data_IF_454999890604
#
_entry.id   IF_454999890604
#
_cell.length_a   1.000
_cell.length_b   1.000
_cell.length_c   1.000
_cell.angle_alpha   90.00
_cell.angle_beta   90.00
_cell.angle_gamma   90.00
#
_symmetry.space_group_name_H-M   'P 1'
#
loop_
_entity.id
_entity.type
_entity.pdbx_description
1 polymer ?
#
# COMPACT_ATOMS: atom_id res chain seq x y z
N UNK A 1 13.18 -12.87 -1.98
CA UNK A 1 14.07 -14.07 -2.17
C UNK A 1 14.07 -14.26 -0.73
N UNK A 2 14.11 -15.69 -0.06
CA UNK A 2 14.69 -15.76 1.03
C UNK A 2 16.21 -16.93 1.16
N UNK A 3 16.82 -16.28 1.98
CA UNK A 3 18.52 -16.87 2.44
C UNK A 3 17.62 -18.63 1.99
N UNK A 4 16.88 -18.89 2.32
CA UNK A 4 16.21 -20.22 2.32
C UNK A 4 16.49 -21.12 0.71
N UNK A 5 16.83 -20.39 -0.23
CA UNK A 5 16.67 -20.72 -1.45
C UNK A 5 18.33 -21.49 -1.95
N UNK A 6 19.28 -21.05 -1.26
CA UNK A 6 20.50 -21.61 -1.49
C UNK A 6 20.98 -22.90 -0.91
N UNK A 7 20.06 -23.35 0.41
CA UNK A 7 20.05 -24.23 0.91
C UNK A 7 20.45 -25.35 0.10
N UNK A 8 19.33 -25.13 -1.23
CA UNK A 8 18.56 -26.11 -1.89
C UNK A 8 19.91 -26.71 -3.17
N UNK A 9 20.64 -25.50 -3.73
CA UNK A 9 21.53 -25.97 -4.82
C UNK A 9 22.83 -25.55 -4.47
N UNK A 10 23.35 -25.80 -3.28
CA UNK A 10 24.90 -25.64 -2.75
C UNK A 10 25.28 -26.52 -2.43
N UNK A 11 24.74 -27.61 -2.66
CA UNK A 11 25.03 -29.20 -1.82
C UNK A 11 25.31 -29.35 -0.27
N UNK A 12 24.30 -28.11 0.38
CA UNK A 12 24.61 -28.13 1.68
C UNK A 12 25.05 -27.79 2.25
N UNK A 13 26.34 -26.62 1.52
CA UNK A 13 27.46 -26.21 1.54
C UNK A 13 26.87 -24.35 2.42
N UNK A 14 27.27 -23.99 3.68
CA UNK A 14 26.92 -22.58 3.93
C UNK A 14 27.83 -21.65 2.71
N UNK A 15 27.24 -20.43 2.94
CA UNK A 15 27.44 -19.62 1.75
C UNK A 15 28.29 -18.25 3.02
N UNK A 16 29.64 -17.74 3.29
CA UNK A 16 29.56 -16.50 3.65
C UNK A 16 29.24 -15.47 2.45
N UNK A 17 28.16 -14.65 3.15
CA UNK A 17 27.50 -13.47 2.25
C UNK A 17 28.30 -12.05 2.44
N UNK A 18 29.28 -12.06 3.70
CA UNK A 18 30.17 -11.22 4.01
C UNK A 18 31.36 -10.99 2.89
N UNK A 19 31.85 -12.70 2.43
CA UNK A 19 32.64 -12.72 1.44
C UNK A 19 32.41 -13.01 0.36
N UNK A 20 30.92 -12.93 0.03
CA UNK A 20 30.24 -13.06 -1.38
C UNK A 20 30.01 -11.73 -2.34
N UNK A 21 30.05 -11.75 -3.41
CA UNK A 21 29.53 -10.43 -3.88
C UNK A 21 28.54 -10.24 -5.01
N UNK A 22 27.65 -9.50 -5.19
CA UNK A 22 27.16 -9.92 -6.65
C UNK A 22 26.76 -8.26 -7.48
N UNK A 23 27.17 -8.52 -8.72
CA UNK A 23 27.77 -7.57 -9.50
C UNK A 23 26.60 -7.51 -10.77
N UNK A 24 26.05 -6.52 -10.83
CA UNK A 24 25.14 -5.77 -11.37
C UNK A 24 24.62 -4.76 -12.08
N UNK A 25 24.44 -4.52 -13.53
CA UNK A 25 24.42 -3.27 -14.17
C UNK A 25 22.70 -2.12 -13.97
N UNK A 26 21.76 -2.90 -13.08
CA UNK A 26 20.23 -2.44 -12.65
C UNK A 26 20.70 -1.42 -11.48
N UNK A 27 21.36 -0.79 -11.44
CA UNK A 27 22.40 0.19 -9.98
C UNK A 27 21.72 1.28 -10.02
N UNK A 28 20.27 1.96 -10.36
CA UNK A 28 19.74 2.65 -9.99
C UNK A 28 20.69 4.02 -10.60
N UNK A 29 21.68 4.38 -11.13
CA UNK A 29 22.60 5.28 -11.90
C UNK A 29 21.94 6.64 -12.37
N UNK A 30 22.16 7.29 -12.17
CA UNK A 30 21.58 8.68 -12.96
C UNK A 30 21.78 9.04 -14.66
N UNK A 31 21.01 9.14 -14.95
CA UNK A 31 21.61 10.07 -16.70
C UNK A 31 23.14 10.79 -16.57
N UNK A 32 24.06 10.24 -17.33
CA UNK A 32 25.20 10.68 -17.31
C UNK A 32 26.28 10.29 -16.44
N UNK A 33 26.09 8.95 -15.83
CA UNK A 33 27.20 8.51 -14.37
C UNK A 33 28.22 8.23 -14.83
N UNK A 34 28.52 8.51 -16.83
CA UNK A 34 29.83 7.97 -17.34
C UNK A 34 29.65 8.62 -18.79
N UNK A 35 31.53 8.77 -19.26
CA UNK A 35 31.23 9.07 -20.35
C UNK A 35 30.14 8.54 -21.96
N UNK A 36 29.72 9.07 -22.81
CA UNK A 36 28.78 8.43 -23.07
C UNK A 36 27.28 7.51 -22.80
N UNK A 37 26.91 7.86 -21.48
CA UNK A 37 25.52 7.15 -21.11
C UNK A 37 24.63 8.24 -20.39
N UNK A 38 24.28 8.70 -21.57
CA UNK A 38 23.00 9.97 -21.74
C UNK A 38 22.07 9.17 -20.73
N UNK A 39 21.43 8.28 -20.75
CA UNK A 39 20.59 7.65 -19.89
C UNK A 39 20.77 6.91 -18.49
N UNK A 40 19.44 7.74 -17.37
CA UNK A 40 19.92 6.41 -16.40
C UNK A 40 19.86 5.40 -16.40
N UNK A 41 20.15 4.29 -15.77
CA UNK A 41 19.94 3.16 -15.33
C UNK A 41 18.37 2.64 -15.88
N UNK A 42 17.33 1.82 -16.54
CA UNK A 42 16.51 1.18 -16.38
C UNK A 42 15.78 0.87 -14.82
N UNK A 43 16.07 0.60 -14.40
CA UNK A 43 16.29 -0.04 -13.05
C UNK A 43 17.27 0.02 -12.06
N UNK A 44 16.71 -0.53 -10.47
CA UNK A 44 17.55 -0.21 -9.59
C UNK A 44 17.25 -2.02 -9.01
N UNK A 45 17.12 -2.90 -9.53
CA UNK A 45 16.42 -4.68 -9.06
C UNK A 45 17.81 -5.13 -9.04
N UNK A 46 19.16 -4.99 -9.62
CA UNK A 46 20.65 -5.56 -8.97
C UNK A 46 20.99 -5.40 -8.13
N UNK A 47 21.08 -3.74 -7.80
CA UNK A 47 21.15 -3.31 -6.15
C UNK A 47 20.48 -3.66 -5.26
N UNK A 48 18.94 -3.21 -5.19
CA UNK A 48 18.20 -4.19 -4.07
C UNK A 48 18.16 -5.24 -4.15
N UNK A 49 18.56 -6.21 -4.94
CA UNK A 49 18.28 -7.99 -4.69
C UNK A 49 19.93 -8.03 -3.93
N UNK A 50 20.77 -7.22 -4.13
CA UNK A 50 22.18 -7.65 -3.45
C UNK A 50 21.62 -6.90 -2.02
N UNK A 51 21.29 -5.49 -1.95
CA UNK A 51 20.69 -5.36 -0.58
C UNK A 51 19.46 -6.01 0.34
N UNK A 52 18.41 -6.86 -0.31
CA UNK A 52 17.77 -7.70 0.57
C UNK A 52 18.80 -8.84 0.65
N UNK A 53 19.46 -8.91 0.31
CA UNK A 53 20.37 -10.28 0.61
C UNK A 53 21.41 -10.16 1.66
N UNK A 54 21.82 -9.23 1.49
CA UNK A 54 22.80 -8.38 3.07
C UNK A 54 24.09 -8.72 1.87
N UNK A 55 24.57 -8.68 0.42
CA UNK A 55 25.34 -8.68 -0.28
C UNK A 55 26.09 -7.74 -0.72
N UNK A 56 27.58 -7.96 -0.73
CA UNK A 56 28.46 -6.43 -1.68
C UNK A 56 27.78 -6.60 -2.47
N UNK A 57 27.57 -5.27 -2.99
CA UNK A 57 27.61 -4.92 -4.30
C UNK A 57 28.33 -4.37 -5.09
N UNK A 58 28.53 -4.42 -6.44
CA UNK A 58 29.30 -3.71 -7.48
C UNK A 58 28.42 -3.18 -8.82
N UNK A 59 29.01 -2.75 -9.88
CA UNK A 59 28.64 -2.23 -10.56
C UNK A 59 29.66 -3.18 -12.04
N UNK A 60 29.14 -3.60 -12.78
CA UNK A 60 30.17 -4.37 -13.94
C UNK A 60 31.60 -3.44 -14.04
N UNK A 61 31.65 -1.75 -14.27
CA UNK A 61 32.60 -1.25 -14.52
C UNK A 61 33.16 -1.12 -13.01
N UNK A 62 32.49 -0.75 -12.22
CA UNK A 62 33.29 -0.84 -10.58
C UNK A 62 33.94 -2.38 -10.33
N UNK A 63 33.47 -3.19 -10.57
CA UNK A 63 34.59 -4.54 -10.73
C UNK A 63 34.89 -5.24 -11.36
N UNK A 64 35.03 -4.96 -12.91
CA UNK A 64 36.02 -5.72 -13.46
C UNK A 64 36.82 -4.48 -14.52
N UNK A 65 36.56 -3.22 -13.95
CA UNK A 65 37.37 -2.02 -14.77
C UNK A 65 38.24 -1.15 -14.18
N UNK A 66 38.11 -1.38 -12.56
CA UNK A 66 38.25 -0.66 -11.08
C UNK A 66 37.46 1.03 -11.42
N UNK A 67 36.84 1.40 -11.80
CA UNK A 67 36.11 2.62 -12.13
C UNK A 67 35.32 2.92 -10.62
N UNK A 68 35.70 4.12 -10.88
CA UNK A 68 34.84 4.72 -9.38
C UNK A 68 33.93 4.57 -9.53
N UNK A 69 33.06 4.30 -7.95
CA UNK A 69 31.21 4.34 -7.67
C UNK A 69 31.05 5.38 -8.05
N UNK A 70 29.86 5.27 -8.91
CA UNK A 70 28.81 5.80 -9.56
C UNK A 70 27.41 6.24 -8.06
N UNK A 71 27.07 7.33 -8.75
CA UNK A 71 26.33 7.51 -7.56
C UNK A 71 25.08 7.04 -8.44
N UNK A 72 23.86 6.63 -7.57
CA UNK A 72 22.93 5.94 -7.30
C UNK A 72 21.69 6.50 -6.70
N UNK A 73 20.55 6.07 -7.10
CA UNK A 73 19.11 6.75 -5.92
C UNK A 73 18.36 5.21 -5.51
N UNK A 74 18.06 5.66 -4.50
CA UNK A 74 17.37 3.96 -4.29
C UNK A 74 15.47 4.57 -4.53
N UNK A 75 14.81 3.83 -4.34
CA UNK A 75 13.00 3.92 -4.17
C UNK A 75 13.05 4.98 -2.82
N UNK A 76 12.00 5.78 -3.63
CA UNK A 76 11.93 6.68 -2.98
C UNK A 76 11.02 5.89 -1.37
N UNK A 77 10.26 4.80 -1.37
CA UNK A 77 9.65 4.02 -0.23
C UNK A 77 11.03 3.07 0.19
N UNK A 78 11.56 2.85 1.07
CA UNK A 78 11.56 2.06 1.96
C UNK A 78 11.38 1.11 2.88
N UNK A 79 10.74 0.02 2.41
CA UNK A 79 10.21 -1.13 2.98
C UNK A 79 10.40 -1.60 4.41
N UNK A 80 11.96 -1.08 4.64
CA UNK A 80 12.63 -1.35 6.03
C UNK A 80 12.41 -0.21 6.95
N UNK A 81 12.21 0.76 6.58
CA UNK A 81 12.12 2.04 7.57
C UNK A 81 10.71 2.20 8.02
N UNK A 82 9.54 1.30 7.92
CA UNK A 82 8.22 0.88 8.22
C UNK A 82 8.54 0.82 9.36
N UNK A 83 7.89 1.99 10.44
CA UNK A 83 7.34 1.40 11.87
C UNK A 83 6.29 0.61 12.04
N UNK A 84 6.46 -0.67 13.03
CA UNK A 84 5.14 -1.24 12.95
C UNK A 84 4.35 -0.68 14.60
N UNK A 85 5.29 0.24 14.94
CA UNK A 85 4.58 1.02 16.27
C UNK A 85 4.06 2.20 15.80
N UNK A 86 4.32 2.28 14.81
CA UNK A 86 3.78 4.08 14.68
C UNK A 86 2.24 4.37 14.47
N UNK A 87 1.36 5.58 15.28
CA UNK A 87 0.36 5.95 15.30
C UNK A 87 -0.32 5.05 14.13
N UNK A 88 -1.59 4.57 14.32
CA UNK A 88 -2.46 3.98 13.79
C UNK A 88 -3.40 4.22 12.49
N UNK A 89 -3.64 5.62 13.24
CA UNK A 89 -4.50 6.81 12.83
C UNK A 89 -4.58 8.04 13.71
N UNK A 90 -4.84 9.53 12.54
CA UNK A 90 -4.90 10.72 13.59
C UNK A 90 -5.84 11.21 13.12
N UNK A 91 -6.91 11.71 14.35
CA UNK A 91 -6.01 11.93 15.83
C UNK A 91 -6.32 10.98 16.55
N UNK A 92 -5.28 10.44 17.66
CA UNK A 92 -5.14 9.46 18.53
C UNK A 92 -6.14 8.98 19.16
N UNK A 93 -6.81 9.97 19.67
CA UNK A 93 -8.53 9.52 20.63
C UNK A 93 -9.73 9.62 19.61
N UNK A 94 -9.57 9.61 18.41
CA UNK A 94 -10.45 9.35 17.73
C UNK A 94 -11.02 7.67 18.08
N UNK A 95 -12.55 7.95 18.11
CA UNK A 95 -13.01 6.72 18.32
C UNK A 95 -13.41 5.63 16.72
N UNK A 96 -12.90 4.97 16.61
CA UNK A 96 -12.79 4.19 14.85
C UNK A 96 -14.45 3.58 14.81
N UNK A 97 -15.61 3.56 15.84
CA UNK A 97 -16.69 3.15 15.91
C UNK A 97 -17.42 3.81 16.57
N UNK A 98 -19.10 3.94 16.53
CA UNK A 98 -20.00 4.96 17.30
C UNK A 98 -20.98 4.06 17.53
N UNK A 99 -21.35 4.87 18.64
CA UNK A 99 -22.84 4.00 19.26
C UNK A 99 -24.04 4.33 18.65
N UNK A 100 -24.09 4.81 17.78
CA UNK A 100 -24.86 5.36 17.12
C UNK A 100 -24.73 5.77 15.31
N UNK A 101 -26.24 5.33 14.55
CA UNK A 101 -26.01 5.05 13.49
C UNK A 101 -25.07 5.67 12.49
N UNK A 102 -24.22 5.93 12.05
CA UNK A 102 -23.74 6.67 10.96
C UNK A 102 -23.05 6.05 9.82
N UNK A 103 -22.54 6.99 9.17
CA UNK A 103 -21.75 6.55 7.67
C UNK A 103 -20.45 6.63 7.27
N UNK A 104 -19.26 5.65 7.49
CA UNK A 104 -18.43 5.96 6.81
C UNK A 104 -18.16 5.65 5.46
N UNK A 105 -17.28 6.52 4.91
CA UNK A 105 -16.88 6.58 4.17
C UNK A 105 -15.05 6.13 3.66
N UNK A 106 -14.38 5.04 3.71
CA UNK A 106 -13.23 4.97 3.08
C UNK A 106 -12.75 5.31 1.68
N UNK A 107 -11.70 6.43 1.87
CA UNK A 107 -10.80 6.71 0.92
C UNK A 107 -9.45 6.54 0.77
N UNK A 108 -8.83 5.97 -0.22
CA UNK A 108 -7.54 5.42 -0.27
C UNK A 108 -7.24 5.02 -1.73
N UNK A 109 -5.73 4.69 -1.73
CA UNK A 109 -5.31 4.05 -2.60
C UNK A 109 -6.11 2.28 -2.71
N UNK A 110 -6.10 1.64 -4.26
CA UNK A 110 -6.42 0.12 -3.68
C UNK A 110 -5.74 -0.96 -3.57
N UNK A 111 -5.10 -1.75 -2.99
CA UNK A 111 -4.51 -2.34 -2.18
C UNK A 111 -3.47 -1.64 -1.16
N UNK A 112 -3.93 -1.07 -0.71
CA UNK A 112 -3.50 -0.61 0.78
C UNK A 112 -4.19 -0.35 1.78
N UNK A 113 -4.54 -1.77 2.02
CA UNK A 113 -5.05 -2.48 3.31
C UNK A 113 -6.42 -1.96 3.71
N UNK A 114 -7.19 -1.21 3.12
CA UNK A 114 -8.27 -0.33 3.39
C UNK A 114 -9.82 -1.81 3.77
N UNK A 115 -10.06 -2.85 3.31
CA UNK A 115 -10.86 -3.73 3.53
C UNK A 115 -10.24 -4.61 4.42
N UNK A 116 -8.93 -4.68 4.82
CA UNK A 116 -8.48 -5.22 5.90
C UNK A 116 -8.58 -4.52 7.26
N UNK A 117 -8.45 -3.60 7.07
CA UNK A 117 -9.04 -2.76 8.57
C UNK A 117 -9.91 -2.05 8.68
N UNK A 118 -11.06 -2.21 7.35
CA UNK A 118 -12.66 -1.82 7.85
C UNK A 118 -13.03 -3.19 8.29
N UNK A 119 -12.71 -4.34 7.93
CA UNK A 119 -13.46 -5.66 8.24
C UNK A 119 -12.88 -6.34 10.10
N UNK A 120 -11.55 -5.76 10.29
CA UNK A 120 -11.17 -5.74 11.53
C UNK A 120 -11.25 -4.72 12.41
N UNK A 121 -11.79 -3.18 12.04
CA UNK A 121 -12.03 -2.52 13.26
C UNK A 121 -13.63 -2.24 12.94
N UNK A 122 -14.93 -2.19 11.70
CA UNK A 122 -16.06 -1.80 11.74
C UNK A 122 -16.75 -2.97 11.56
N UNK A 123 -16.38 -3.98 10.88
CA UNK A 123 -17.34 -4.72 10.17
C UNK A 123 -17.61 -5.73 11.52
N UNK A 124 -16.26 -6.33 12.24
CA UNK A 124 -16.45 -7.20 13.63
C UNK A 124 -17.10 -6.47 14.46
N UNK A 125 -17.41 -4.71 14.45
CA UNK A 125 -18.09 -4.55 15.29
C UNK A 125 -19.41 -3.91 14.78
N UNK A 126 -20.11 -4.82 13.51
CA UNK A 126 -21.56 -4.85 13.47
C UNK A 126 -21.83 -3.23 12.28
N UNK A 127 -21.11 -3.12 12.03
CA UNK A 127 -21.04 -2.33 10.52
C UNK A 127 -21.58 -2.98 9.84
N UNK A 128 -21.98 -2.70 8.47
CA UNK A 128 -22.72 -3.25 7.38
C UNK A 128 -21.80 -2.46 5.84
N UNK A 129 -21.15 -4.03 6.07
CA UNK A 129 -20.34 -3.85 4.98
C UNK A 129 -20.42 -3.35 3.29
N UNK A 130 -20.39 -2.27 2.74
CA UNK A 130 -21.03 -2.06 1.18
C UNK A 130 -19.29 -1.63 0.43
N UNK A 131 -19.64 -3.29 -0.76
CA UNK A 131 -18.23 -2.78 -1.51
C UNK A 131 -18.68 -3.08 -2.93
N UNK A 132 -18.09 -2.31 -3.66
CA UNK A 132 -18.89 -2.57 -5.28
C UNK A 132 -18.34 -3.21 -6.14
N UNK A 133 -17.03 -4.18 -5.64
CA UNK A 133 -16.49 -5.11 -6.47
C UNK A 133 -17.34 -6.57 -5.99
N UNK A 134 -17.89 -6.46 -4.84
CA UNK A 134 -19.30 -7.58 -4.70
C UNK A 134 -20.18 -6.89 -4.86
N UNK A 135 -20.88 -6.03 -5.11
CA UNK A 135 -22.20 -5.30 -5.34
C UNK A 135 -22.45 -4.98 -6.87
N UNK A 136 -21.30 -4.74 -7.96
CA UNK A 136 -21.33 -4.79 -9.25
C UNK A 136 -21.38 -3.84 -9.57
N UNK A 137 -21.72 -2.55 -9.18
CA UNK A 137 -22.23 -0.90 -9.28
C UNK A 137 -22.09 0.06 -8.29
N UNK A 138 -22.07 1.16 -8.47
CA UNK A 138 -22.09 2.09 -7.69
C UNK A 138 -23.69 2.40 -7.15
N UNK A 139 -24.32 1.98 -7.97
CA UNK A 139 -26.13 2.71 -7.85
C UNK A 139 -26.23 1.38 -7.05
N UNK A 140 -26.29 0.38 -6.87
CA UNK A 140 -26.37 -0.87 -5.78
C UNK A 140 -26.15 -0.69 -4.67
N UNK A 141 -24.51 0.07 -4.66
CA UNK A 141 -24.18 0.32 -3.70
C UNK A 141 -25.23 1.71 -2.51
N UNK A 142 -25.44 2.50 -3.25
CA UNK A 142 -26.23 3.47 -2.94
C UNK A 142 -27.50 3.18 -2.55
N UNK A 143 -27.90 2.05 -3.11
CA UNK A 143 -29.61 1.60 -2.82
C UNK A 143 -29.64 0.89 -1.26
N UNK A 144 -28.14 0.21 -1.53
CA UNK A 144 -28.00 -0.72 -0.20
C UNK A 144 -27.53 0.47 1.15
N UNK A 145 -27.08 1.02 0.50
CA UNK A 145 -26.52 2.48 1.86
C UNK A 145 -28.27 3.11 2.55
N UNK A 146 -28.81 3.58 1.19
CA UNK A 146 -30.39 4.00 1.74
C UNK A 146 -30.90 3.52 2.30
N UNK A 147 -31.42 2.29 2.08
CA UNK A 147 -31.93 1.28 2.74
C UNK A 147 -31.67 0.63 4.04
N UNK A 148 -29.95 0.60 4.39
CA UNK A 148 -29.80 -0.24 5.45
C UNK A 148 -29.29 1.61 6.54
N UNK A 149 -29.63 2.72 6.13
CA UNK A 149 -29.08 3.03 7.04
C UNK A 149 -30.89 3.93 7.68
N UNK A 150 -32.29 3.63 6.74
CA UNK A 150 -33.21 4.11 7.09
C UNK A 150 -33.64 2.34 8.09
N UNK A 151 -32.97 1.65 8.13
CA UNK A 151 -32.93 0.35 9.53
C UNK A 151 -32.12 0.74 10.30
N UNK A 152 -31.70 1.94 10.51
CA UNK A 152 -30.87 2.63 11.32
C UNK A 152 -29.57 1.45 11.90
N UNK A 153 -29.11 0.88 10.57
CA UNK A 153 -27.78 0.43 11.09
C UNK A 153 -26.52 1.11 10.87
N UNK A 154 -25.07 1.13 11.29
CA UNK A 154 -24.32 2.00 10.51
C UNK A 154 -23.43 1.44 9.70
N UNK A 155 -22.58 1.91 9.01
CA UNK A 155 -22.49 1.81 6.96
C UNK A 155 -21.22 1.63 7.30
N UNK A 156 -20.65 0.83 6.36
CA UNK A 156 -19.25 1.37 6.07
C UNK A 156 -19.12 1.24 4.60
N UNK A 157 -18.45 1.89 3.76
CA UNK A 157 -18.36 2.00 2.51
C UNK A 157 -16.85 1.85 1.84
N UNK A 158 -16.42 0.49 1.60
CA UNK A 158 -15.04 0.16 1.19
C UNK A 158 -15.53 0.42 -0.34
N UNK A 159 -14.93 1.67 -0.88
CA UNK A 159 -14.41 1.48 -2.39
C UNK A 159 -13.11 2.20 -2.32
N UNK A 160 -12.80 2.92 -3.78
CA UNK A 160 -11.56 3.85 -3.46
C UNK A 160 -11.84 5.25 -3.04
N UNK A 161 -13.29 5.48 -3.48
CA UNK A 161 -13.53 7.24 -3.70
C UNK A 161 -12.94 8.23 -3.70
N UNK A 162 -12.06 8.42 -5.22
CA UNK A 162 -10.91 9.45 -5.73
C UNK A 162 -11.32 10.73 -5.52
N UNK A 163 -12.87 10.82 -5.96
CA UNK A 163 -13.17 12.27 -6.59
C UNK A 163 -14.24 12.77 -5.74
N UNK A 164 -14.53 13.95 -5.59
CA UNK A 164 -15.86 14.43 -4.68
C UNK A 164 -16.65 13.81 -5.30
N UNK A 165 -16.96 13.40 -6.49
CA UNK A 165 -18.29 12.95 -7.71
C UNK A 165 -18.53 11.76 -6.35
N UNK A 166 -17.90 11.26 -6.30
CA UNK A 166 -18.06 9.85 -5.50
C UNK A 166 -18.23 9.58 -4.38
N UNK A 167 -17.74 10.19 -3.66
CA UNK A 167 -18.06 10.51 -1.74
C UNK A 167 -19.30 11.22 -2.14
N UNK A 168 -19.86 12.14 -2.71
CA UNK A 168 -20.98 12.88 -2.83
C UNK A 168 -21.94 11.91 -2.71
N UNK A 169 -22.48 10.96 -3.65
CA UNK A 169 -23.78 9.89 -3.27
C UNK A 169 -23.23 9.48 -2.21
N UNK A 170 -22.36 9.47 -1.53
CA UNK A 170 -22.69 8.62 0.27
C UNK A 170 -22.82 9.87 1.02
N UNK A 171 -22.27 11.01 1.34
CA UNK A 171 -22.51 12.06 1.82
C UNK A 171 -23.87 12.35 1.88
N UNK A 172 -24.61 12.19 0.46
CA UNK A 172 -26.25 12.82 0.36
C UNK A 172 -26.94 11.45 0.85
N UNK A 173 -26.41 10.33 1.02
CA UNK A 173 -26.99 9.56 1.62
C UNK A 173 -27.16 9.68 3.39
N UNK A 174 -26.35 9.99 4.07
CA UNK A 174 -26.30 10.15 5.10
C UNK A 174 -27.05 11.41 5.57
N UNK A 175 -27.05 12.68 4.39
CA UNK A 175 -28.05 13.81 5.10
C UNK A 175 -29.14 13.93 5.13
N UNK A 176 -29.77 12.87 4.15
CA UNK A 176 -30.92 12.83 3.84
C UNK A 176 -31.39 11.48 4.89
N UNK A 177 -30.77 10.78 5.64
CA UNK A 177 -31.12 9.88 6.65
C UNK A 177 -30.89 10.61 7.82
N UNK A 178 -30.08 11.86 8.06
CA UNK A 178 -29.96 12.79 9.25
C UNK A 178 -28.84 12.18 9.99
N UNK A 179 -27.95 11.17 9.76
CA UNK A 179 -27.02 10.62 10.52
C UNK A 179 -25.93 10.84 9.90
N UNK A 180 -24.92 11.22 10.48
CA UNK A 180 -23.70 11.60 10.45
C UNK A 180 -22.65 10.80 9.46
N UNK A 181 -21.76 11.73 8.69
CA UNK A 181 -20.80 10.65 7.82
C UNK A 181 -19.84 11.10 8.36
N UNK A 182 -18.82 10.04 8.35
CA UNK A 182 -17.09 10.28 8.78
C UNK A 182 -16.30 9.78 7.44
N UNK A 183 -15.32 10.18 6.90
CA UNK A 183 -14.23 9.81 6.08
C UNK A 183 -13.28 9.23 7.03
N UNK A 184 -12.68 7.86 6.62
CA UNK A 184 -11.69 7.05 6.65
C UNK A 184 -10.67 7.15 5.58
N UNK A 185 -9.69 8.39 6.01
CA UNK A 185 -8.53 8.54 4.40
C UNK A 185 -7.33 7.93 5.00
N UNK A 186 -7.17 6.50 4.18
CA UNK A 186 -5.98 5.70 4.42
C UNK A 186 -4.55 6.16 3.50
N UNK A 187 -3.78 7.17 4.18
CA UNK A 187 -2.48 7.68 4.13
C UNK A 187 -1.51 7.01 2.90
N UNK A 188 -2.14 5.95 2.51
CA UNK A 188 -0.89 4.65 1.95
C UNK A 188 -0.39 5.82 0.63
N UNK A 189 0.90 6.23 0.56
CA UNK A 189 1.66 6.57 -0.96
C UNK A 189 0.85 5.47 -1.53
N UNK A 190 1.17 6.02 -3.12
CA UNK A 190 1.36 5.05 -4.49
C UNK A 190 2.53 3.93 -4.51
N UNK A 191 3.45 4.13 -3.80
CA UNK A 191 4.64 3.30 -3.78
C UNK A 191 4.21 2.18 -2.32
N UNK A 192 3.88 2.47 -1.73
CA UNK A 192 3.32 1.67 -0.44
C UNK A 192 2.15 0.59 -0.34
N UNK A 193 1.46 1.39 -2.03
CA UNK A 193 0.11 0.47 -2.21
C UNK A 193 0.79 -0.33 -3.34
N UNK A 194 1.49 0.07 -3.84
CA UNK A 194 2.25 -1.31 -4.90
C UNK A 194 3.07 -1.95 -4.24
N UNK A 195 3.53 -1.97 -3.08
CA UNK A 195 4.64 -2.55 -2.65
C UNK A 195 3.71 -3.83 -1.76
N UNK A 196 2.77 -3.36 -1.30
CA UNK A 196 1.25 -3.74 -0.34
C UNK A 196 0.74 -4.96 -1.49
N UNK A 197 0.51 -4.37 -2.33
CA UNK A 197 -0.06 -5.30 -3.47
C UNK A 197 0.42 -6.35 -4.17
N UNK A 198 2.28 -6.28 -4.23
CA UNK A 198 2.95 -6.93 -4.51
C UNK A 198 3.37 -8.01 -3.30
N UNK A 199 3.48 -8.15 -2.13
CA UNK A 199 3.10 -8.88 -0.97
C UNK A 199 2.26 -9.36 -0.85
N UNK A 200 0.97 -9.08 -1.28
CA UNK A 200 -0.15 -9.84 -0.79
C UNK A 200 -0.22 -10.62 -1.97
N UNK A 201 0.30 -10.44 -3.44
CA UNK A 201 0.37 -11.55 -4.44
C UNK A 201 1.70 -12.57 -4.29
N UNK A 202 2.25 -12.36 -3.29
CA UNK A 202 3.63 -13.59 -2.86
C UNK A 202 2.72 -14.37 -1.89
N UNK A 203 2.44 -13.67 -1.13
CA UNK A 203 1.69 -14.33 0.33
C UNK A 203 0.23 -14.63 0.54
N UNK A 204 -0.80 -14.51 -0.43
CA UNK A 204 -2.05 -14.21 -0.43
C UNK A 204 -3.13 -14.76 -1.50
N UNK A 205 -3.21 -16.41 -1.53
CA UNK A 205 -4.13 -17.12 -2.61
C UNK A 205 -5.20 -16.24 -3.24
N UNK A 206 -6.03 -15.34 -2.36
CA UNK A 206 -6.97 -15.03 -2.91
C UNK A 206 -6.98 -13.51 -3.01
N UNK A 207 -5.72 -13.16 -2.91
CA UNK A 207 -5.43 -11.73 -3.70
C UNK A 207 -5.45 -11.39 -5.08
N UNK A 208 -6.46 -10.73 -5.33
CA UNK A 208 -6.93 -10.16 -6.83
C UNK A 208 -5.91 -8.93 -7.32
N UNK A 209 -4.79 -9.51 -8.09
CA UNK A 209 -3.77 -8.34 -8.37
C UNK A 209 -4.04 -6.82 -9.05
N UNK A 210 -3.74 -5.89 -8.16
CA UNK A 210 -3.95 -4.63 -8.94
C UNK A 210 -3.15 -4.16 -9.81
N UNK A 211 -3.40 -4.37 -11.12
CA UNK A 211 -2.30 -3.29 -12.13
C UNK A 211 -2.02 -2.02 -11.59
N UNK A 212 -0.66 -1.53 -12.60
CA UNK A 212 -0.72 -0.28 -12.34
C UNK A 212 -1.25 0.91 -13.49
N UNK A 213 -2.30 0.56 -14.03
CA UNK A 213 -3.15 1.32 -14.84
C UNK A 213 -4.23 1.72 -13.32
N UNK A 214 -4.95 0.81 -12.46
CA UNK A 214 -5.85 0.89 -11.64
C UNK A 214 -5.47 2.30 -10.71
N UNK A 215 -4.05 1.75 -9.79
CA UNK A 215 -3.28 2.67 -9.11
C UNK A 215 -3.13 3.97 -9.70
N UNK A 216 -2.92 4.09 -11.07
CA UNK A 216 -2.25 5.47 -11.41
C UNK A 216 -3.66 6.15 -11.97
N UNK A 217 -4.98 5.58 -12.57
CA UNK A 217 -5.95 5.85 -12.52
C UNK A 217 -7.02 6.51 -11.33
N UNK A 218 -6.31 5.97 -10.14
CA UNK A 218 -6.50 6.74 -8.84
C UNK A 218 -5.93 7.79 -8.42
N UNK A 219 -4.73 7.91 -8.59
CA UNK A 219 -3.86 8.78 -8.83
C UNK A 219 -3.95 10.34 -9.48
N UNK A 220 -4.86 9.92 -10.59
CA UNK A 220 -5.07 10.89 -11.63
C UNK A 220 -6.34 11.55 -11.09
N UNK A 221 -7.08 10.71 -10.21
CA UNK A 221 -8.32 11.28 -10.09
C UNK A 221 -8.38 11.40 -8.58
N UNK A 222 -7.64 11.68 -7.67
CA UNK A 222 -7.65 11.93 -6.28
C UNK A 222 -8.08 13.44 -5.98
N UNK A 223 -9.15 13.61 -5.02
CA UNK A 223 -9.02 15.07 -4.95
C UNK A 223 -9.17 14.82 -3.46
N UNK A 224 -8.25 15.56 -2.40
CA UNK A 224 -7.98 14.84 -0.82
C UNK A 224 -9.87 15.84 -0.19
N UNK A 225 -10.14 15.20 0.75
CA UNK A 225 -11.42 14.59 1.18
C UNK A 225 -11.08 16.26 2.13
N UNK A 226 -12.66 16.77 2.26
CA UNK A 226 -12.55 18.31 3.21
C UNK A 226 -13.76 17.91 3.74
N UNK A 227 -13.66 19.19 4.81
CA UNK A 227 -15.12 19.14 5.40
C UNK A 227 -16.38 19.25 4.93
N UNK A 228 -16.02 20.13 4.07
CA UNK A 228 -17.07 20.81 2.76
C UNK A 228 -17.85 20.34 2.00
N UNK A 229 -17.54 19.00 1.86
CA UNK A 229 -18.10 17.77 1.26
C UNK A 229 -19.48 17.20 2.28
N UNK A 230 -19.47 17.56 3.69
CA UNK A 230 -20.68 17.26 4.51
C UNK A 230 -20.16 16.12 5.40
N UNK A 231 -18.45 15.86 5.31
CA UNK A 231 -18.18 15.08 6.55
C UNK A 231 -18.07 16.35 8.15
N UNK A 232 -18.51 14.73 8.98
CA UNK A 232 -18.57 15.63 10.41
C UNK A 232 -17.03 15.36 10.73
N UNK A 233 -16.13 14.12 10.43
CA UNK A 233 -14.63 14.02 10.82
C UNK A 233 -14.10 13.36 9.47
N UNK A 234 -12.62 13.91 9.31
CA UNK A 234 -12.27 13.47 8.57
C UNK A 234 -11.21 12.61 9.22
N UNK A 235 -10.47 11.06 9.31
CA UNK A 235 -9.96 10.31 10.13
C UNK A 235 -8.68 9.67 9.07
N UNK A 236 -7.85 10.28 9.49
CA UNK A 236 -6.45 9.81 8.65
C UNK A 236 -5.72 8.39 9.22
N UNK A 237 -5.81 7.51 8.22
CA UNK A 237 -5.77 6.11 8.59
C UNK A 237 -3.83 5.78 7.97
N UNK A 238 -2.72 5.66 9.44
CA UNK A 238 -1.54 5.62 8.55
C UNK A 238 -1.53 4.14 8.32
N UNK A 239 -0.52 4.51 7.14
CA UNK A 239 -0.03 2.77 6.59
C UNK A 239 1.38 1.82 7.72
N UNK A 240 0.51 1.15 8.46
CA UNK A 240 0.94 0.53 9.46
C UNK A 240 1.19 -0.91 9.03
N UNK A 241 2.02 -1.26 8.42
CA UNK A 241 1.37 -2.88 8.11
C UNK A 241 1.42 -3.83 9.56
N UNK A 242 0.65 -4.29 9.19
CA UNK A 242 0.55 -5.80 10.61
C UNK A 242 1.11 -6.96 10.13
N UNK A 243 1.79 -7.71 10.42
CA UNK A 243 2.06 -9.45 10.39
C UNK A 243 1.72 -10.68 11.34
N UNK A 244 1.58 -11.71 10.65
CA UNK A 244 1.12 -12.74 11.86
C UNK A 244 2.09 -13.32 12.52
N UNK A 245 3.22 -13.48 11.38
CA UNK A 245 4.78 -13.68 11.38
C UNK A 245 5.92 -13.22 11.70
N UNK A 246 7.23 -13.58 12.10
CA UNK A 246 8.41 -12.62 11.62
C UNK A 246 8.63 -12.86 10.21
N UNK A 247 8.77 -14.30 9.81
CA UNK A 247 8.86 -14.29 8.11
C UNK A 247 8.32 -13.57 7.21
N UNK A 248 6.83 -13.59 7.47
CA UNK A 248 5.89 -12.72 7.09
C UNK A 248 6.52 -10.92 6.71
N UNK A 249 6.85 -10.74 7.99
CA UNK A 249 7.73 -9.22 8.26
C UNK A 249 8.74 -9.47 7.33
N UNK A 250 9.68 -10.36 7.78
CA UNK A 250 11.30 -10.41 7.27
C UNK A 250 10.93 -9.67 5.43
N UNK A 251 10.07 -11.00 4.66
CA UNK A 251 9.68 -10.93 3.78
C UNK A 251 9.48 -9.37 3.30
N UNK A 252 8.27 -8.40 4.08
CA UNK A 252 7.63 -7.77 3.71
C UNK A 252 8.76 -6.60 3.91
N UNK A 253 9.62 -6.33 4.61
CA UNK A 253 10.83 -5.75 4.52
C UNK A 253 12.14 -5.55 3.36
N UNK A 254 11.47 -6.30 2.60
CA UNK A 254 12.32 -6.95 1.22
C UNK A 254 11.63 -5.65 0.42
N UNK A 255 12.95 -4.89 -0.67
CA UNK A 255 12.22 -4.40 -1.73
C UNK A 255 11.85 -5.63 -2.56
N UNK A 256 10.57 -5.20 -2.70
CA UNK A 256 10.12 -5.81 -4.37
C UNK A 256 9.56 -5.45 -5.96
N UNK A 257 10.35 -3.79 -5.82
CA UNK A 257 10.45 -3.56 -6.77
C UNK A 257 11.70 -2.48 -7.12
N UNK A 258 12.31 -2.57 -8.31
CA UNK A 258 13.10 -0.46 -8.47
C UNK A 258 13.35 -0.77 -9.89
#
# INVERSE_FOLDING_TARGET
FSLSSFSKANGGLEVSLQESVYVGDAAGRPANWAPGQKKKDFSCSDRLFALNAGLLFHTPEEYFLGWKQALFALPDFDPRAVDPKAQLYDPPNASLTSSSSELVVAVGFPAAGKSTFLKKHLVSDGYTYINQDTLGSWKKCVALCETSLQAGKSIVVDNTNPELESRRRYTECAKKARVPCRCFLFTASLEQAKHNNRFREMTEKEHVPVNNIVLNTYKSKYVEPSLEEGFSEILKINFVPQFTDSKLESLYRQFSEG
#
